data_IF_206434871290
#
_entry.id   IF_206434871290
#
_cell.length_a   1.000
_cell.length_b   1.000
_cell.length_c   1.000
_cell.angle_alpha   90.00
_cell.angle_beta   90.00
_cell.angle_gamma   90.00
#
_symmetry.space_group_name_H-M   'P 1'
#
loop_
_entity.id
_entity.type
_entity.pdbx_description
1 polymer ?
#
# COMPACT_ATOMS: atom_id res chain seq x y z
N UNK A 1 -4.24 -28.47 6.24
CA UNK A 1 -4.81 -27.54 5.37
C UNK A 1 -5.36 -25.89 5.87
N UNK A 2 -5.23 -25.72 7.10
CA UNK A 2 -5.67 -24.37 7.18
C UNK A 2 -4.57 -23.29 7.73
N UNK A 3 -3.18 -23.43 7.04
CA UNK A 3 -2.57 -22.76 6.79
C UNK A 3 -1.72 -22.22 5.65
N UNK A 4 -2.78 -22.84 4.98
CA UNK A 4 -2.62 -22.53 3.57
C UNK A 4 -3.70 -21.38 2.73
N UNK A 5 -4.73 -21.70 3.22
CA UNK A 5 -5.98 -20.80 3.09
C UNK A 5 -5.41 -19.15 3.67
N UNK A 6 -5.08 -19.31 5.10
CA UNK A 6 -4.65 -18.21 6.17
C UNK A 6 -3.66 -17.34 5.18
N UNK A 7 -2.77 -17.97 4.77
CA UNK A 7 -1.45 -17.23 4.11
C UNK A 7 -1.96 -16.44 2.39
N UNK A 8 -3.00 -17.04 1.63
CA UNK A 8 -3.41 -16.82 0.49
C UNK A 8 -4.10 -15.48 1.07
N UNK A 9 -4.96 -15.21 2.07
CA UNK A 9 -5.92 -14.16 2.85
C UNK A 9 -4.45 -12.69 3.13
N UNK A 10 -3.95 -12.93 3.94
CA UNK A 10 -2.91 -12.21 4.45
C UNK A 10 -1.94 -11.93 3.00
N UNK A 11 -1.56 -12.76 1.66
CA UNK A 11 -1.06 -12.10 0.48
C UNK A 11 -1.90 -11.21 0.27
N UNK A 12 -3.30 -11.75 0.02
CA UNK A 12 -4.37 -10.71 -0.74
C UNK A 12 -4.34 -9.44 0.13
N UNK A 13 -4.92 -9.49 1.12
CA UNK A 13 -4.96 -8.06 2.12
C UNK A 13 -4.10 -7.46 2.12
N UNK A 14 -2.34 -8.07 1.71
CA UNK A 14 -1.30 -7.09 1.74
C UNK A 14 -1.15 -6.21 0.09
N UNK A 15 -1.62 -7.41 -0.70
CA UNK A 15 -1.53 -6.95 -2.46
C UNK A 15 -2.48 -5.40 -2.02
N UNK A 16 -3.98 -5.95 -1.62
CA UNK A 16 -4.64 -5.13 -1.48
C UNK A 16 -4.01 -3.43 -1.28
N UNK A 17 -3.78 -3.42 0.11
CA UNK A 17 -3.32 -2.68 1.00
C UNK A 17 -1.99 -2.20 0.16
N UNK A 18 -1.18 -2.60 -0.87
CA UNK A 18 -0.11 -2.09 -1.40
C UNK A 18 -0.75 -1.17 -3.02
N UNK A 19 -1.48 -1.87 -3.76
CA UNK A 19 -2.13 -1.27 -4.76
C UNK A 19 -2.78 0.05 -4.06
N UNK A 20 -3.97 0.04 -2.99
CA UNK A 20 -4.22 1.54 -2.33
C UNK A 20 -3.34 2.25 -1.87
N UNK A 21 -1.96 2.03 -1.33
CA UNK A 21 -1.22 2.59 -0.83
C UNK A 21 -0.21 3.28 -2.77
N UNK A 22 -0.16 2.88 -3.39
CA UNK A 22 0.61 3.06 -4.19
C UNK A 22 -0.73 3.97 -5.10
N UNK A 23 -2.07 3.84 -4.89
CA UNK A 23 -3.31 4.94 -6.05
C UNK A 23 -3.17 6.26 -4.92
N UNK A 24 -3.21 6.07 -3.73
CA UNK A 24 -3.14 7.07 -2.80
C UNK A 24 -1.89 8.14 -3.25
N UNK A 25 -0.71 7.42 -3.22
CA UNK A 25 0.68 8.30 -3.89
C UNK A 25 0.42 8.75 -4.79
N UNK A 26 -0.24 8.51 -5.99
CA UNK A 26 -0.57 8.81 -7.17
C UNK A 26 -1.20 10.22 -7.43
N UNK A 27 -2.82 10.01 -6.55
CA UNK A 27 -3.54 11.15 -6.04
C UNK A 27 -2.68 12.54 -5.65
N UNK A 28 -2.04 11.88 -4.14
CA UNK A 28 -1.25 12.87 -3.64
C UNK A 28 -0.19 13.51 -4.64
N UNK A 29 0.29 12.66 -5.48
CA UNK A 29 1.22 13.14 -6.85
C UNK A 29 0.75 14.18 -7.72
N UNK A 30 -0.56 13.66 -8.02
CA UNK A 30 -1.37 14.66 -8.91
C UNK A 30 -2.17 15.84 -8.10
N UNK A 31 -2.05 15.88 -6.90
CA UNK A 31 -2.26 16.52 -6.34
C UNK A 31 -1.37 18.18 -6.14
N UNK A 32 -0.23 17.83 -6.24
CA UNK A 32 0.76 18.45 -6.61
C UNK A 32 0.78 19.81 -7.33
N UNK A 33 -0.22 19.38 -8.51
CA UNK A 33 -0.53 20.51 -9.88
C UNK A 33 -2.01 21.34 -9.48
N UNK A 34 -2.30 21.30 -8.30
CA UNK A 34 -3.29 22.11 -7.73
C UNK A 34 -3.28 22.68 -6.13
N UNK A 35 -1.86 22.20 -5.33
CA UNK A 35 -2.03 22.93 -4.10
C UNK A 35 -1.20 23.86 -3.88
N UNK A 36 -1.29 25.16 -3.15
CA UNK A 36 -0.39 25.97 -2.77
C UNK A 36 1.11 25.63 -1.96
N UNK A 37 0.14 24.38 -0.78
CA UNK A 37 0.97 24.36 0.49
C UNK A 37 1.80 22.63 0.16
N UNK A 38 3.24 22.64 -0.02
CA UNK A 38 4.10 21.67 -0.13
C UNK A 38 3.87 20.97 1.10
N UNK A 39 3.47 21.70 1.90
CA UNK A 39 3.75 20.58 3.47
C UNK A 39 2.39 19.64 3.59
N UNK A 40 1.24 19.92 2.92
CA UNK A 40 -0.26 19.35 2.54
C UNK A 40 0.16 17.98 1.97
N UNK A 41 1.07 18.20 0.71
CA UNK A 41 1.01 17.07 0.04
C UNK A 41 2.54 16.27 0.42
N UNK A 42 2.94 16.30 1.37
CA UNK A 42 4.39 15.47 2.21
C UNK A 42 3.45 14.79 2.80
N UNK A 43 2.46 15.41 3.46
CA UNK A 43 1.47 13.94 4.50
C UNK A 43 0.78 13.39 3.70
N UNK A 44 -0.09 13.97 2.52
CA UNK A 44 -0.75 13.12 1.68
C UNK A 44 -0.06 11.56 1.12
N UNK A 45 1.52 11.99 0.57
CA UNK A 45 2.60 11.21 0.19
C UNK A 45 2.89 10.14 1.21
N UNK A 46 3.07 10.64 2.36
CA UNK A 46 3.40 10.25 3.91
C UNK A 46 2.38 8.91 4.40
N UNK A 47 0.82 9.17 4.35
CA UNK A 47 -0.07 8.80 4.17
C UNK A 47 -0.26 7.18 3.42
N UNK A 48 0.17 7.58 2.34
CA UNK A 48 0.42 6.44 1.21
C UNK A 48 1.41 5.63 1.30
N UNK A 49 2.35 5.99 1.86
CA UNK A 49 3.76 5.22 2.13
C UNK A 49 3.14 4.40 3.49
N UNK A 50 2.67 4.75 4.42
CA UNK A 50 2.28 4.20 5.66
C UNK A 50 1.28 3.48 5.26
N UNK A 51 0.44 3.23 4.45
CA UNK A 51 -0.50 2.60 3.63
C UNK A 51 0.21 1.22 2.61
N UNK A 52 1.24 1.68 1.89
CA UNK A 52 1.90 0.86 0.90
C UNK A 52 2.99 0.17 1.42
N UNK A 53 4.03 0.18 2.61
CA UNK A 53 4.80 -0.53 3.29
C UNK A 53 4.40 -1.80 4.06
N UNK A 54 3.58 -1.72 4.95
CA UNK A 54 2.43 -2.51 5.37
C UNK A 54 2.40 -3.68 4.36
N UNK A 55 0.96 -3.09 3.36
CA UNK A 55 0.60 -4.18 2.75
C UNK A 55 1.88 -4.60 1.80
N UNK A 56 3.31 -4.27 1.30
CA UNK A 56 4.24 -5.16 0.75
C UNK A 56 4.40 -5.67 1.56
N UNK A 57 4.87 -5.31 3.00
CA UNK A 57 5.24 -6.81 4.02
C UNK A 57 4.80 -7.55 3.94
N UNK A 58 2.90 -7.52 4.06
CA UNK A 58 2.11 -8.41 4.23
C UNK A 58 1.87 -9.75 2.63
N UNK A 59 2.38 -8.82 1.55
CA UNK A 59 2.38 -8.97 0.38
C UNK A 59 3.71 -10.77 0.40
N UNK A 60 4.99 -9.86 1.37
CA UNK A 60 6.33 -10.31 0.45
C UNK A 60 6.35 -11.89 0.48
N UNK A 61 5.11 -12.59 1.52
CA UNK A 61 5.19 -14.09 1.72
C UNK A 61 4.68 -14.39 0.94
N UNK A 62 4.47 -14.32 -0.10
CA UNK A 62 4.25 -15.45 -1.36
C UNK A 62 3.70 -16.94 -0.42
N UNK A 63 2.68 -17.28 -0.53
CA UNK A 63 2.44 -18.49 -0.13
C UNK A 63 2.37 -19.54 -1.75
N UNK A 64 3.16 -19.17 -2.68
CA UNK A 64 3.41 -19.87 -3.97
C UNK A 64 4.98 -20.00 -3.72
N UNK A 65 5.59 -19.94 -2.96
CA UNK A 65 6.95 -19.78 -3.04
C UNK A 65 7.67 -20.55 -1.50
N UNK A 66 6.48 -20.99 -0.61
CA UNK A 66 7.37 -21.83 0.58
C UNK A 66 6.74 -23.09 0.14
#
# INVERSE_FOLDING_TARGET
MKGRSWSWLLYGLGRLLQVTGLVVTLVAATAFFGTPSTAAMLRMMLTGVLIFVPGWLLARRDPRKT
#
